data_IF_660696451137
#
_entry.id   IF_660696451137
#
_cell.length_a   1.000
_cell.length_b   1.000
_cell.length_c   1.000
_cell.angle_alpha   90.00
_cell.angle_beta   90.00
_cell.angle_gamma   90.00
#
_symmetry.space_group_name_H-M   'P 1'
#
loop_
_entity.id
_entity.type
_entity.pdbx_description
1 polymer ?
#
# COMPACT_ATOMS: atom_id res chain seq x y z
N UNK A 1 113.67 2.41 -62.23
CA UNK A 1 111.89 1.58 -61.95
C UNK A 1 111.63 0.50 -62.78
N UNK A 2 111.12 -0.51 -62.75
CA UNK A 2 111.20 -2.06 -63.30
C UNK A 2 109.52 -1.62 -63.72
N UNK A 3 108.68 -2.02 -64.51
CA UNK A 3 107.15 -1.66 -65.25
C UNK A 3 106.50 -2.56 -64.70
N UNK A 4 107.35 -4.42 -64.17
CA UNK A 4 105.90 -4.77 -63.12
C UNK A 4 105.78 -4.12 -62.12
N UNK A 5 107.10 -3.69 -61.45
CA UNK A 5 106.78 -2.79 -59.92
C UNK A 5 105.58 -1.77 -60.44
N UNK A 6 105.41 -1.18 -61.08
CA UNK A 6 105.13 0.32 -61.33
C UNK A 6 103.34 -0.51 -61.42
N UNK A 7 103.34 -1.23 -62.10
CA UNK A 7 101.54 -2.21 -62.50
C UNK A 7 101.53 -2.63 -61.11
N UNK A 8 101.78 -3.25 -60.02
CA UNK A 8 101.91 -3.63 -58.77
C UNK A 8 101.15 -2.52 -57.81
N UNK A 9 102.42 -1.54 -58.04
CA UNK A 9 102.05 0.14 -57.50
C UNK A 9 100.31 0.56 -58.44
N UNK A 10 100.35 0.34 -59.58
CA UNK A 10 98.52 1.23 -59.71
C UNK A 10 97.72 0.39 -59.43
N UNK A 11 97.76 -1.48 -59.33
CA UNK A 11 96.41 -2.25 -58.92
C UNK A 11 96.31 -1.65 -57.37
N UNK A 12 97.36 -2.20 -56.72
CA UNK A 12 97.29 -1.57 -55.52
C UNK A 12 96.85 -0.33 -54.97
N UNK A 13 97.28 0.85 -55.05
CA UNK A 13 96.31 2.11 -55.35
C UNK A 13 94.98 2.40 -55.73
N UNK A 14 94.62 1.06 -56.80
CA UNK A 14 93.46 1.53 -57.39
C UNK A 14 92.39 0.49 -56.19
N UNK A 15 93.00 -0.42 -55.98
CA UNK A 15 92.55 -1.38 -54.66
C UNK A 15 92.18 -0.59 -53.25
N UNK A 16 93.24 0.25 -52.83
CA UNK A 16 93.07 1.32 -51.75
C UNK A 16 92.07 2.51 -51.90
N UNK A 17 91.82 2.30 -53.23
CA UNK A 17 90.78 3.72 -53.71
C UNK A 17 90.02 3.17 -53.11
N UNK A 18 89.32 2.18 -53.60
CA UNK A 18 88.00 0.92 -53.65
C UNK A 18 87.84 0.81 -52.14
N UNK A 19 88.78 0.36 -51.25
CA UNK A 19 88.73 0.13 -49.94
C UNK A 19 88.06 1.29 -49.24
N UNK A 20 88.94 2.86 -49.53
CA UNK A 20 88.70 3.75 -49.12
C UNK A 20 87.31 4.41 -49.06
N UNK A 21 86.87 4.50 -50.58
CA UNK A 21 85.04 4.64 -50.76
C UNK A 21 84.18 3.63 -49.98
N UNK A 22 84.37 2.24 -49.94
CA UNK A 22 83.77 1.81 -49.08
C UNK A 22 83.94 2.05 -47.48
N UNK A 23 84.51 2.47 -46.55
CA UNK A 23 84.84 2.70 -45.28
C UNK A 23 84.12 3.95 -45.59
N UNK A 24 84.36 4.60 -46.30
CA UNK A 24 83.43 6.29 -46.54
C UNK A 24 82.00 5.96 -46.54
N UNK A 25 81.45 5.02 -47.40
CA UNK A 25 80.10 4.91 -47.35
C UNK A 25 79.53 4.05 -46.05
N UNK A 26 80.47 3.38 -45.47
CA UNK A 26 79.98 2.93 -43.86
C UNK A 26 79.95 3.43 -42.81
N UNK A 27 80.89 4.74 -43.03
CA UNK A 27 80.79 6.05 -42.01
C UNK A 27 79.57 6.62 -42.02
N UNK A 28 79.38 7.19 -43.29
CA UNK A 28 78.28 7.61 -44.09
C UNK A 28 77.02 6.94 -42.93
N UNK A 29 76.66 5.32 -43.19
CA UNK A 29 75.85 4.80 -42.57
C UNK A 29 75.89 5.16 -41.05
N UNK A 30 77.00 4.45 -40.81
CA UNK A 30 77.25 4.52 -38.80
C UNK A 30 76.50 6.21 -38.39
N UNK A 31 77.13 6.71 -39.17
CA UNK A 31 76.37 8.32 -38.69
C UNK A 31 75.36 8.86 -38.76
N UNK A 32 74.69 8.28 -39.75
CA UNK A 32 73.19 8.47 -39.93
C UNK A 32 72.20 7.60 -38.92
N UNK A 33 72.65 6.52 -38.64
CA UNK A 33 72.47 5.47 -37.61
C UNK A 33 72.42 5.68 -36.20
N UNK A 34 73.74 6.71 -36.03
CA UNK A 34 73.55 7.36 -34.55
C UNK A 34 72.92 8.89 -34.29
N UNK A 35 72.50 9.23 -35.62
CA UNK A 35 71.92 10.54 -35.45
C UNK A 35 70.27 10.03 -35.20
N UNK A 36 70.05 8.89 -35.75
CA UNK A 36 68.63 8.36 -35.21
C UNK A 36 68.04 7.64 -34.52
N UNK A 37 69.42 6.84 -33.32
CA UNK A 37 69.52 6.68 -32.11
C UNK A 37 69.11 7.85 -30.96
N UNK A 38 70.14 8.44 -31.70
CA UNK A 38 70.16 10.36 -30.27
C UNK A 38 68.16 10.81 -31.07
N UNK A 39 67.71 10.92 -31.84
CA UNK A 39 66.88 11.34 -31.87
C UNK A 39 65.31 10.18 -31.28
N UNK A 40 65.38 8.90 -31.09
CA UNK A 40 65.02 8.03 -30.86
C UNK A 40 64.83 8.06 -29.28
N UNK A 41 65.94 8.53 -28.69
CA UNK A 41 66.32 8.66 -27.23
C UNK A 41 65.21 9.86 -26.57
N UNK A 42 65.47 11.13 -27.55
CA UNK A 42 64.69 12.57 -26.74
C UNK A 42 63.26 12.07 -26.98
N UNK A 43 62.79 11.67 -28.60
CA UNK A 43 61.36 11.26 -28.78
C UNK A 43 60.68 10.80 -27.36
N UNK A 44 61.78 9.29 -26.64
CA UNK A 44 61.40 8.38 -25.60
C UNK A 44 61.29 9.60 -24.25
N UNK A 45 62.11 10.36 -24.34
CA UNK A 45 62.71 11.23 -23.03
C UNK A 45 61.38 12.15 -23.16
N UNK A 46 60.69 12.62 -24.25
CA UNK A 46 59.52 13.35 -24.41
C UNK A 46 57.93 12.98 -23.98
N UNK A 47 58.37 11.31 -24.48
CA UNK A 47 56.90 10.28 -24.01
C UNK A 47 56.87 10.39 -22.75
N UNK A 48 57.73 10.45 -21.96
CA UNK A 48 58.36 9.80 -20.78
C UNK A 48 57.36 10.84 -20.18
N UNK A 49 57.79 12.65 -19.98
CA UNK A 49 57.47 13.33 -19.97
C UNK A 49 56.00 13.78 -19.52
N UNK A 50 55.74 13.89 -20.79
CA UNK A 50 53.77 13.32 -21.78
C UNK A 50 53.51 12.70 -20.45
N UNK A 51 54.19 11.29 -20.67
CA UNK A 51 52.89 10.36 -19.73
C UNK A 51 53.14 10.30 -18.45
N UNK A 52 53.99 11.19 -17.33
CA UNK A 52 54.30 11.56 -16.23
C UNK A 52 53.30 12.57 -15.95
N UNK A 53 53.21 13.90 -16.84
CA UNK A 53 52.64 14.92 -16.44
C UNK A 53 50.71 14.34 -16.33
N UNK A 54 50.46 13.71 -17.36
CA UNK A 54 49.02 13.13 -17.58
C UNK A 54 49.14 12.14 -16.37
N UNK A 55 49.52 11.25 -15.61
CA UNK A 55 49.75 10.79 -14.62
C UNK A 55 49.64 11.71 -12.93
N UNK A 56 50.20 12.55 -13.34
CA UNK A 56 49.97 13.54 -12.17
C UNK A 56 48.75 14.59 -12.14
N UNK A 57 48.28 14.73 -13.58
CA UNK A 57 46.69 15.17 -13.95
C UNK A 57 45.75 14.47 -12.96
N UNK A 58 45.86 13.19 -13.54
CA UNK A 58 44.69 12.11 -12.98
C UNK A 58 44.87 12.03 -11.42
N UNK A 59 45.84 12.07 -11.12
CA UNK A 59 46.17 11.84 -9.45
C UNK A 59 45.63 13.08 -8.68
N UNK A 60 45.85 14.64 -9.19
CA UNK A 60 45.45 15.61 -8.41
C UNK A 60 43.60 15.65 -8.49
N UNK A 61 43.06 14.87 -10.10
CA UNK A 61 41.63 15.38 -10.46
C UNK A 61 41.05 13.81 -9.36
N UNK A 62 41.78 12.78 -9.14
CA UNK A 62 41.04 11.97 -8.27
C UNK A 62 41.25 12.29 -6.54
N UNK A 63 42.22 13.24 -6.45
CA UNK A 63 42.19 13.45 -4.97
C UNK A 63 41.08 15.02 -4.95
N UNK A 64 40.51 15.61 -5.77
CA UNK A 64 39.63 16.45 -5.63
C UNK A 64 37.79 16.06 -5.70
N UNK A 65 37.52 14.79 -6.40
CA UNK A 65 36.69 14.04 -6.41
C UNK A 65 36.79 13.40 -4.92
N UNK A 66 37.71 12.53 -4.85
CA UNK A 66 37.50 11.79 -3.12
C UNK A 66 37.45 12.42 -2.16
N UNK A 67 38.02 14.13 -2.40
CA UNK A 67 37.56 15.37 -1.75
C UNK A 67 35.84 16.06 -1.97
N UNK A 68 34.88 15.62 -2.35
CA UNK A 68 34.30 16.44 -2.98
C UNK A 68 33.25 14.99 -2.02
N UNK A 69 33.78 13.85 -2.65
CA UNK A 69 32.70 12.50 -2.15
C UNK A 69 32.27 12.36 -0.36
N UNK A 70 33.83 13.01 -0.27
CA UNK A 70 33.79 13.05 1.47
C UNK A 70 32.91 14.18 1.93
N UNK A 71 32.90 15.43 1.24
CA UNK A 71 32.16 16.44 1.99
C UNK A 71 30.39 16.11 1.54
N UNK A 72 30.41 15.45 0.59
CA UNK A 72 28.58 15.15 0.38
C UNK A 72 28.16 13.82 1.12
N UNK A 73 29.35 13.13 1.21
CA UNK A 73 29.16 12.24 2.33
C UNK A 73 28.83 12.36 3.80
N UNK A 74 29.25 13.55 4.59
CA UNK A 74 29.10 14.01 5.38
C UNK A 74 28.22 14.71 5.42
N UNK A 75 27.68 15.41 4.57
CA UNK A 75 26.49 16.26 4.76
C UNK A 75 25.41 15.55 4.09
N UNK A 76 25.54 14.28 3.67
CA UNK A 76 24.00 13.48 3.70
C UNK A 76 24.36 12.87 4.93
N UNK A 77 25.19 12.49 5.56
CA UNK A 77 24.93 11.94 7.08
C UNK A 77 24.74 13.11 8.46
N UNK A 78 24.78 14.29 8.12
CA UNK A 78 24.04 15.25 8.63
C UNK A 78 22.90 15.40 8.40
N UNK A 79 22.15 15.16 7.21
CA UNK A 79 20.75 15.60 6.64
C UNK A 79 20.12 14.43 7.57
N UNK A 80 20.93 12.77 7.19
CA UNK A 80 19.97 11.39 8.18
C UNK A 80 19.79 11.82 9.15
N UNK A 81 21.20 12.10 10.24
CA UNK A 81 20.83 12.58 11.50
C UNK A 81 19.96 13.10 11.71
N UNK A 82 19.34 14.12 11.43
CA UNK A 82 18.70 15.89 11.55
C UNK A 82 17.06 14.96 11.50
N UNK A 83 17.34 14.13 10.32
CA UNK A 83 15.88 13.84 9.87
C UNK A 83 15.57 12.73 10.85
N UNK A 84 16.69 11.45 11.38
CA UNK A 84 15.99 10.73 12.32
C UNK A 84 15.26 11.35 13.54
N UNK A 85 16.22 12.46 14.07
CA UNK A 85 16.39 13.13 15.03
C UNK A 85 14.58 13.57 15.22
N UNK A 86 14.09 14.49 13.74
CA UNK A 86 12.92 14.64 13.90
C UNK A 86 11.84 13.92 14.06
N UNK A 87 12.20 12.47 13.03
CA UNK A 87 11.02 11.14 13.19
C UNK A 87 10.94 11.23 14.67
N UNK A 88 11.97 10.95 15.41
CA UNK A 88 11.67 10.23 16.81
C UNK A 88 10.69 11.76 17.91
N UNK A 89 11.33 13.00 17.38
CA UNK A 89 10.19 13.75 18.13
C UNK A 89 8.62 13.77 17.61
N UNK A 90 8.81 13.92 16.23
CA UNK A 90 7.25 13.76 15.66
C UNK A 90 6.51 12.67 15.47
N UNK A 91 6.96 11.57 16.20
CA UNK A 91 6.57 10.15 15.93
C UNK A 91 5.74 10.11 17.85
N UNK A 92 6.83 10.84 18.68
CA UNK A 92 6.36 10.91 19.88
C UNK A 92 4.78 12.22 19.75
N UNK A 93 5.46 13.09 19.06
CA UNK A 93 4.25 14.45 19.13
C UNK A 93 2.93 13.79 18.84
N UNK A 94 3.36 13.07 17.50
CA UNK A 94 1.54 12.63 16.48
C UNK A 94 0.77 11.66 17.67
N UNK A 95 1.73 10.71 18.40
CA UNK A 95 1.09 10.05 19.52
C UNK A 95 0.39 10.60 20.51
N UNK A 96 1.18 11.91 21.05
CA UNK A 96 0.75 12.92 21.99
C UNK A 96 -0.47 13.39 21.25
N UNK A 97 -0.60 14.08 19.97
CA UNK A 97 -1.87 14.59 19.40
C UNK A 97 -2.98 13.54 19.30
N UNK A 98 -2.85 12.49 18.53
CA UNK A 98 -4.08 11.84 18.34
C UNK A 98 -4.40 11.40 20.18
N UNK A 99 -3.50 10.95 21.19
CA UNK A 99 -4.20 10.78 22.40
C UNK A 99 -4.84 12.17 23.13
N UNK A 100 -4.72 13.52 22.91
CA UNK A 100 -4.80 14.50 23.26
C UNK A 100 -6.51 14.54 22.42
N UNK A 101 -5.93 14.68 21.17
CA UNK A 101 -7.35 14.32 20.39
C UNK A 101 -9.07 13.46 21.06
N UNK A 102 -8.26 12.29 21.30
CA UNK A 102 -9.49 11.22 22.05
C UNK A 102 -9.52 11.78 23.58
N UNK A 103 -9.12 12.24 24.53
CA UNK A 103 -9.36 12.97 25.56
C UNK A 103 -9.72 13.93 25.57
N UNK A 104 -9.92 14.87 24.70
CA UNK A 104 -10.72 16.01 24.23
C UNK A 104 -12.13 15.40 23.69
N UNK A 105 -12.06 14.57 22.76
CA UNK A 105 -13.51 14.05 22.24
C UNK A 105 -14.49 13.49 23.31
N UNK A 106 -13.85 12.14 24.04
CA UNK A 106 -14.50 11.65 25.58
C UNK A 106 -14.65 12.95 26.66
N UNK A 107 -14.23 13.48 26.94
CA UNK A 107 -14.69 14.81 27.75
C UNK A 107 -16.13 15.43 26.82
N UNK A 108 -15.82 15.98 26.09
CA UNK A 108 -17.11 16.62 25.26
C UNK A 108 -18.64 15.69 25.11
N UNK A 109 -18.43 14.30 24.96
CA UNK A 109 -19.23 12.93 24.70
C UNK A 109 -19.51 12.87 26.44
N UNK A 110 -18.81 12.81 26.81
CA UNK A 110 -19.10 11.81 28.46
C UNK A 110 -19.06 12.94 29.54
N UNK A 111 -20.38 13.52 30.08
CA UNK A 111 -20.63 14.09 31.23
C UNK A 111 -19.69 13.89 32.21
N UNK A 112 -19.51 14.51 33.30
CA UNK A 112 -18.22 14.00 34.38
C UNK A 112 -18.75 13.11 35.42
N UNK A 113 -19.51 13.02 35.58
CA UNK A 113 -20.44 13.05 37.17
C UNK A 113 -20.24 11.46 37.89
N UNK A 114 -19.85 10.50 36.95
CA UNK A 114 -20.57 9.19 37.20
C UNK A 114 -18.98 8.07 36.50
N UNK A 115 -18.53 8.50 35.63
CA UNK A 115 -17.48 7.49 34.81
C UNK A 115 -16.94 6.87 35.79
N UNK A 116 -16.42 7.38 36.77
CA UNK A 116 -14.96 6.33 37.99
C UNK A 116 -16.69 5.22 38.44
N UNK A 117 -17.08 5.54 38.68
CA UNK A 117 -18.61 4.63 39.36
C UNK A 117 -18.90 3.66 39.10
N UNK A 118 -19.29 3.99 37.79
CA UNK A 118 -20.21 3.11 36.61
C UNK A 118 -19.09 2.15 36.22
N UNK A 119 -17.57 2.80 35.68
CA UNK A 119 -16.75 1.96 34.89
C UNK A 119 -16.02 0.58 36.05
N UNK A 120 -15.82 0.90 37.27
CA UNK A 120 -15.95 0.50 38.58
C UNK A 120 -16.91 -0.85 38.85
N UNK A 121 -18.09 -0.56 39.26
CA UNK A 121 -19.01 -1.27 39.21
C UNK A 121 -19.17 -1.98 38.14
N UNK A 122 -19.23 -1.60 36.90
CA UNK A 122 -19.00 -2.65 35.58
C UNK A 122 -18.15 -3.96 35.72
N UNK A 123 -16.47 -3.07 36.03
CA UNK A 123 -15.28 -4.11 35.87
C UNK A 123 -15.36 -5.17 37.26
N UNK A 124 -16.26 -4.67 38.34
CA UNK A 124 -16.03 -5.65 39.31
C UNK A 124 -17.12 -6.57 38.96
N UNK A 125 -18.73 -5.87 38.48
CA UNK A 125 -19.42 -7.11 38.42
C UNK A 125 -19.02 -8.12 37.38
N UNK A 126 -18.27 -7.99 36.44
CA UNK A 126 -17.45 -8.67 35.50
C UNK A 126 -16.17 -9.54 35.45
N UNK A 127 -15.84 -8.98 37.09
CA UNK A 127 -14.50 -9.57 37.72
C UNK A 127 -13.91 -10.94 37.67
N UNK A 128 -14.80 -12.17 37.00
CA UNK A 128 -15.15 -13.60 36.82
C UNK A 128 -14.32 -13.64 34.93
N UNK A 129 -14.07 -12.39 34.14
CA UNK A 129 -13.15 -11.88 33.09
C UNK A 129 -11.73 -11.56 33.16
N UNK A 130 -11.13 -12.60 32.82
CA UNK A 130 -9.63 -11.90 32.90
C UNK A 130 -9.27 -10.98 32.65
N UNK A 131 -9.49 -10.35 31.65
CA UNK A 131 -9.24 -8.29 30.92
C UNK A 131 -10.22 -7.76 32.09
N UNK A 132 -11.12 -7.82 32.50
CA UNK A 132 -11.67 -7.01 33.77
C UNK A 132 -11.20 -6.81 34.77
N UNK A 133 -10.76 -7.96 35.23
CA UNK A 133 -9.89 -8.33 36.66
C UNK A 133 -8.95 -7.39 36.43
N UNK A 134 -7.48 -7.64 34.99
CA UNK A 134 -6.86 -6.87 34.84
C UNK A 134 -6.57 -5.30 34.83
N UNK A 135 -7.82 -4.90 34.18
CA UNK A 135 -7.97 -3.62 33.80
C UNK A 135 -8.36 -2.91 35.77
N UNK A 136 -9.10 -3.81 36.15
CA UNK A 136 -9.22 -3.26 37.57
C UNK A 136 -8.18 -3.12 38.67
N UNK A 137 -7.13 -4.31 38.48
CA UNK A 137 -6.00 -4.17 39.30
C UNK A 137 -4.75 -2.90 38.55
N UNK A 138 -5.25 -2.50 37.74
CA UNK A 138 -4.19 -1.29 36.95
C UNK A 138 -5.10 0.04 36.84
N UNK A 139 -6.23 0.19 37.66
CA UNK A 139 -7.06 1.05 37.01
C UNK A 139 -6.69 2.89 37.54
N UNK A 140 -5.83 2.75 38.82
CA UNK A 140 -5.08 3.97 39.06
C UNK A 140 -4.19 4.33 37.86
N UNK A 141 -3.71 3.55 37.26
CA UNK A 141 -2.85 3.22 36.22
C UNK A 141 -2.92 3.70 34.74
N UNK A 142 -4.60 3.15 34.58
CA UNK A 142 -5.20 3.71 33.35
C UNK A 142 -5.17 5.05 33.30
N UNK A 143 -5.23 5.54 31.47
CA UNK A 143 -5.76 6.67 30.93
C UNK A 143 -7.16 7.29 31.15
N UNK A 144 -7.43 8.32 31.56
CA UNK A 144 -8.86 9.07 31.72
C UNK A 144 -9.63 8.50 30.24
N UNK A 145 -9.24 8.66 29.33
CA UNK A 145 -9.71 8.35 28.11
C UNK A 145 -10.11 6.70 28.16
N UNK A 146 -9.07 5.70 28.47
CA UNK A 146 -9.10 4.60 28.93
C UNK A 146 -10.37 4.14 29.69
N UNK A 147 -10.59 4.71 30.78
CA UNK A 147 -11.69 4.78 32.24
C UNK A 147 -12.99 5.25 31.09
N UNK A 148 -13.03 6.34 30.53
CA UNK A 148 -14.36 6.28 29.74
C UNK A 148 -14.53 5.62 29.32
N UNK A 149 -13.86 5.24 28.44
CA UNK A 149 -14.31 4.19 27.29
C UNK A 149 -14.98 2.91 27.82
N UNK A 150 -14.15 2.24 29.23
CA UNK A 150 -14.86 1.37 30.10
C UNK A 150 -15.88 1.75 30.79
N UNK A 151 -16.54 3.20 30.57
CA UNK A 151 -17.90 3.55 31.37
C UNK A 151 -18.91 3.66 30.21
N UNK A 152 -18.54 3.40 29.07
CA UNK A 152 -19.07 3.53 27.77
C UNK A 152 -19.66 1.72 27.77
N UNK A 153 -18.43 1.42 27.50
CA UNK A 153 -19.21 -0.21 27.62
C UNK A 153 -20.08 -0.72 28.71
N UNK A 154 -20.42 0.16 30.18
CA UNK A 154 -20.86 -0.67 31.11
C UNK A 154 -22.35 0.15 30.66
N UNK A 155 -22.33 1.32 30.14
CA UNK A 155 -23.72 1.86 29.17
C UNK A 155 -24.60 0.90 28.49
N UNK A 156 -23.63 0.15 26.96
CA UNK A 156 -23.68 -0.53 26.32
C UNK A 156 -24.49 -1.47 27.02
N UNK A 157 -23.65 -2.09 28.22
CA UNK A 157 -24.23 -3.58 28.47
C UNK A 157 -25.50 -3.30 29.04
N UNK A 158 -25.80 -2.09 30.19
CA UNK A 158 -26.67 -1.68 30.56
C UNK A 158 -28.15 -1.49 29.79
N UNK A 159 -28.00 -0.80 28.80
CA UNK A 159 -29.05 -0.59 27.65
C UNK A 159 -29.33 -2.16 26.99
N UNK A 160 -28.30 -3.19 26.61
CA UNK A 160 -28.84 -4.40 26.14
C UNK A 160 -29.37 -5.12 26.91
N UNK A 161 -29.31 -4.86 28.17
CA UNK A 161 -30.37 -5.70 28.72
C UNK A 161 -31.28 -5.50 29.50
N UNK A 162 -31.61 -4.10 29.11
CA UNK A 162 -33.05 -3.37 28.60
C UNK A 162 -33.86 -3.14 27.70
N UNK A 163 -32.87 -3.26 26.62
CA UNK A 163 -33.58 -3.98 25.20
C UNK A 163 -34.59 -5.36 25.44
N UNK A 164 -33.10 -6.36 25.97
CA UNK A 164 -34.18 -7.37 26.00
C UNK A 164 -35.50 -7.89 27.21
N UNK A 165 -35.12 -6.95 27.80
CA UNK A 165 -36.44 -6.87 29.18
C UNK A 165 -37.48 -6.76 28.34
N UNK A 166 -37.53 -5.19 27.63
CA UNK A 166 -38.70 -4.39 26.92
C UNK A 166 -38.84 -5.59 26.15
N UNK A 167 -38.33 -6.22 25.18
CA UNK A 167 -38.40 -6.89 24.15
C UNK A 167 -39.58 -8.32 24.31
N UNK A 168 -39.42 -9.02 25.56
CA UNK A 168 -39.96 -9.78 26.23
C UNK A 168 -41.29 -9.65 26.92
N UNK A 169 -41.39 -8.70 27.39
CA UNK A 169 -42.67 -7.65 27.96
C UNK A 169 -43.41 -7.25 26.94
N UNK A 170 -43.03 -6.07 25.60
CA UNK A 170 -43.64 -6.45 24.40
C UNK A 170 -44.02 -7.68 23.95
N UNK A 171 -43.39 -8.77 23.95
CA UNK A 171 -44.25 -10.58 23.11
C UNK A 171 -45.11 -10.60 24.09
N UNK A 172 -44.84 -10.31 25.41
CA UNK A 172 -46.25 -10.59 26.45
C UNK A 172 -47.52 -9.53 26.33
N UNK A 173 -47.47 -8.82 25.70
CA UNK A 173 -48.58 -7.76 25.72
C UNK A 173 -48.96 -7.73 24.71
N UNK A 174 -48.45 -7.98 23.52
CA UNK A 174 -49.10 -8.78 22.33
C UNK A 174 -49.87 -10.14 22.81
N UNK A 175 -48.86 -10.87 23.42
CA UNK A 175 -50.22 -12.26 23.67
C UNK A 175 -51.35 -11.98 24.39
N UNK A 176 -50.93 -11.03 25.34
CA UNK A 176 -52.40 -10.41 26.12
C UNK A 176 -53.27 -10.25 25.25
N UNK A 177 -52.68 -9.13 24.41
CA UNK A 177 -53.57 -8.36 23.45
C UNK A 177 -54.63 -9.37 22.67
N UNK A 178 -54.20 -10.73 22.44
CA UNK A 178 -54.43 -11.98 21.60
C UNK A 178 -55.38 -12.36 22.05
N UNK A 179 -54.85 -12.78 23.59
CA UNK A 179 -56.44 -13.19 24.33
C UNK A 179 -57.38 -12.77 24.17
N UNK A 180 -57.17 -11.57 24.92
CA UNK A 180 -58.90 -10.03 24.81
C UNK A 180 -58.88 -10.23 23.61
N UNK A 181 -58.76 -10.27 22.43
CA UNK A 181 -59.19 -10.05 21.02
C UNK A 181 -60.61 -11.34 21.17
N UNK A 182 -59.81 -12.51 21.07
CA UNK A 182 -60.41 -13.77 21.08
C UNK A 182 -61.41 -13.66 22.33
N UNK A 183 -61.37 -13.40 23.64
CA UNK A 183 -62.71 -13.59 24.95
C UNK A 183 -63.15 -12.34 24.45
N UNK A 184 -63.34 -10.77 23.17
CA UNK A 184 -64.04 -9.81 22.89
C UNK A 184 -64.57 -10.44 21.92
N UNK A 185 -64.31 -11.38 20.83
CA UNK A 185 -64.53 -12.13 19.50
C UNK A 185 -66.33 -12.59 20.77
N UNK A 186 -65.63 -14.01 21.86
CA UNK A 186 -66.90 -14.56 22.01
C UNK A 186 -67.95 -13.58 22.98
N UNK A 187 -67.59 -13.14 23.34
CA UNK A 187 -68.41 -12.05 23.78
C UNK A 187 -69.62 -11.40 22.77
N UNK A 188 -69.08 -10.85 22.09
CA UNK A 188 -69.61 -10.31 20.76
C UNK A 188 -70.47 -10.52 20.40
N UNK A 189 -70.07 -12.75 20.19
CA UNK A 189 -71.11 -13.21 19.20
C UNK A 189 -72.19 -13.86 20.53
N UNK A 190 -71.79 -13.79 21.66
CA UNK A 190 -72.89 -13.71 22.42
C UNK A 190 -73.89 -13.00 22.31
N UNK A 191 -73.42 -11.44 23.05
CA UNK A 191 -74.38 -10.42 22.83
C UNK A 191 -75.06 -10.21 21.16
N UNK A 192 -74.48 -10.62 20.33
CA UNK A 192 -75.42 -10.61 19.25
C UNK A 192 -76.47 -11.57 19.23
N UNK A 193 -76.26 -12.96 19.85
CA UNK A 193 -77.29 -14.02 19.80
C UNK A 193 -78.23 -13.45 20.96
N UNK A 194 -78.26 -12.59 22.05
CA UNK A 194 -79.05 -12.33 22.97
C UNK A 194 -79.64 -11.44 22.22
N UNK A 195 -79.22 -10.25 21.48
CA UNK A 195 -79.93 -9.59 20.24
C UNK A 195 -81.53 -10.02 19.89
N UNK A 196 -80.62 -10.66 19.54
CA UNK A 196 -81.36 -11.47 17.99
C UNK A 196 -82.71 -12.47 18.80
N UNK A 197 -81.96 -12.99 20.16
CA UNK A 197 -83.03 -13.42 21.02
C UNK A 197 -84.47 -12.15 21.55
N UNK A 198 -84.26 -11.56 21.80
CA UNK A 198 -84.59 -9.89 22.33
C UNK A 198 -85.20 -9.32 21.27
N UNK A 199 -85.14 -9.12 20.16
CA UNK A 199 -85.33 -8.70 18.80
C UNK A 199 -86.73 -9.82 18.25
N UNK A 200 -86.63 -11.27 18.40
CA UNK A 200 -87.86 -12.15 18.28
C UNK A 200 -88.65 -12.14 19.48
N UNK A 201 -88.63 -12.06 20.47
CA UNK A 201 -89.05 -11.62 21.40
C UNK A 201 -90.10 -10.67 21.34
N UNK A 202 -89.72 -9.25 21.06
CA UNK A 202 -90.62 -8.36 20.56
C UNK A 202 -91.06 -8.23 19.75
N UNK A 203 -90.92 -8.82 18.80
CA UNK A 203 -91.32 -9.26 17.52
C UNK A 203 -91.90 -10.45 17.27
N UNK A 204 -92.83 -10.74 18.00
CA UNK A 204 -93.73 -11.70 18.02
C UNK A 204 -95.56 -11.06 17.29
N UNK A 205 -95.64 -10.88 16.21
CA UNK A 205 -96.65 -10.43 16.11
C UNK A 205 -98.01 -11.36 16.51
N UNK A 206 -98.61 -10.52 17.11
CA UNK A 206 -100.08 -10.89 16.69
C UNK A 206 -100.38 -9.26 16.06
N UNK A 207 -101.17 -9.37 15.33
CA UNK A 207 -101.80 -8.32 14.07
C UNK A 207 -100.56 -7.78 13.48
N UNK A 208 -101.00 -8.38 11.99
CA UNK A 208 -100.97 -7.71 10.97
C UNK A 208 -100.20 -6.95 10.13
N UNK A 209 -99.54 -7.32 8.93
CA UNK A 209 -99.14 -6.42 7.88
C UNK A 209 -97.94 -7.19 6.65
N UNK A 210 -98.28 -7.72 5.82
CA UNK A 210 -97.73 -8.38 4.41
C UNK A 210 -96.85 -6.99 3.44
N UNK A 211 -95.72 -7.60 2.84
CA UNK A 211 -94.17 -7.01 2.59
C UNK A 211 -93.91 -6.58 1.72
N UNK A 212 -92.60 -5.99 2.01
CA UNK A 212 -91.58 -6.11 0.00
C UNK A 212 -90.45 -5.90 0.69
N UNK A 213 -89.29 -5.89 0.23
CA UNK A 213 -88.75 -6.80 -0.97
C UNK A 213 -87.57 -6.15 -1.72
N UNK A 214 -86.15 -7.18 -1.72
CA UNK A 214 -85.19 -6.76 -2.67
C UNK A 214 -84.03 -7.33 -1.79
N UNK A 215 -83.08 -7.94 -2.40
CA UNK A 215 -82.50 -9.04 -3.40
C UNK A 215 -81.26 -8.35 -3.72
N UNK A 216 -80.16 -9.10 -3.34
CA UNK A 216 -79.24 -9.43 -3.94
C UNK A 216 -77.47 -8.80 -3.08
N UNK A 217 -76.54 -9.01 -3.70
CA UNK A 217 -76.14 -9.96 -3.98
C UNK A 217 -74.39 -10.14 -4.09
N UNK A 218 -73.63 -11.11 -3.70
CA UNK A 218 -72.23 -11.09 -3.85
C UNK A 218 -71.39 -10.76 -5.45
N UNK A 219 -70.05 -10.39 -5.75
CA UNK A 219 -69.32 -10.72 -6.71
C UNK A 219 -67.68 -10.36 -6.48
N UNK A 220 -66.91 -10.68 -6.51
CA UNK A 220 -65.70 -11.47 -6.86
C UNK A 220 -65.49 -10.44 -8.10
N UNK A 221 -64.23 -9.93 -8.13
CA UNK A 221 -63.12 -10.85 -9.03
C UNK A 221 -61.57 -10.83 -8.17
N UNK A 222 -61.13 -11.81 -8.95
CA UNK A 222 -59.58 -12.51 -9.28
C UNK A 222 -59.16 -11.85 -10.56
N UNK A 223 -58.20 -12.15 -10.99
CA UNK A 223 -56.35 -12.77 -10.65
C UNK A 223 -55.25 -12.57 -11.64
N UNK A 224 -54.06 -12.90 -11.09
CA UNK A 224 -52.44 -12.95 -11.96
C UNK A 224 -52.65 -12.86 -13.14
N UNK A 225 -51.79 -12.72 -13.47
CA UNK A 225 -50.78 -13.45 -14.44
C UNK A 225 -49.09 -12.82 -14.22
N UNK A 226 -47.74 -13.88 -14.42
CA UNK A 226 -47.33 -14.20 -15.27
C UNK A 226 -46.05 -15.12 -14.51
N UNK A 227 -45.17 -15.29 -16.00
CA UNK A 227 -44.29 -16.98 -15.54
C UNK A 227 -42.68 -16.57 -16.55
N UNK A 228 -42.03 -17.57 -16.88
CA UNK A 228 -40.73 -17.26 -16.45
C UNK A 228 -39.81 -17.51 -17.37
N UNK A 229 -38.41 -18.12 -17.70
CA UNK A 229 -37.39 -18.78 -18.84
C UNK A 229 -36.23 -17.95 -19.04
N UNK A 230 -35.27 -17.97 -19.01
CA UNK A 230 -34.12 -19.16 -19.29
C UNK A 230 -33.01 -18.97 -20.25
N UNK A 231 -31.61 -19.51 -20.26
CA UNK A 231 -30.94 -19.57 -21.06
C UNK A 231 -29.26 -19.50 -21.13
N UNK A 232 -28.45 -20.40 -21.84
CA UNK A 232 -27.24 -20.59 -21.43
C UNK A 232 -25.79 -19.99 -22.68
N UNK A 233 -24.42 -20.04 -21.97
CA UNK A 233 -23.36 -20.44 -23.03
C UNK A 233 -23.12 -19.99 -24.32
N UNK A 234 -22.02 -19.57 -24.48
CA UNK A 234 -20.89 -19.89 -25.88
C UNK A 234 -19.60 -19.79 -25.49
N UNK A 235 -18.77 -20.51 -26.52
CA UNK A 235 -17.29 -20.69 -26.51
C UNK A 235 -17.17 -20.89 -28.39
N UNK A 236 -16.45 -20.16 -28.44
CA UNK A 236 -15.66 -20.34 -29.56
C UNK A 236 -13.63 -19.99 -29.39
N UNK A 237 -12.87 -20.45 -29.42
CA UNK A 237 -11.68 -21.26 -31.00
C UNK A 237 -10.97 -20.37 -31.35
N UNK A 238 -9.53 -20.63 -31.21
CA UNK A 238 -8.43 -20.67 -32.32
C UNK A 238 -8.48 -20.02 -33.11
N UNK A 239 -7.60 -18.58 -33.28
CA UNK A 239 -5.87 -18.83 -33.68
C UNK A 239 -4.69 -18.30 -33.54
N UNK A 240 -3.91 -18.72 -33.52
CA UNK A 240 -2.85 -18.29 -33.58
C UNK A 240 -1.73 -18.63 -35.01
N UNK A 241 -1.48 -17.12 -35.38
CA UNK A 241 0.03 -16.96 -36.50
C UNK A 241 0.83 -16.39 -35.66
N UNK A 242 2.53 -16.98 -35.78
CA UNK A 242 3.57 -16.06 -35.26
C UNK A 242 3.81 -15.33 -36.54
N UNK A 243 4.87 -14.29 -35.58
CA UNK A 243 5.67 -13.44 -36.64
C UNK A 243 6.81 -13.36 -37.19
N UNK A 244 7.08 -12.76 -38.17
CA UNK A 244 8.58 -13.42 -38.78
C UNK A 244 9.68 -12.63 -37.80
N UNK A 245 10.85 -12.72 -37.35
CA UNK A 245 11.65 -12.22 -36.35
C UNK A 245 12.26 -11.02 -37.50
N UNK A 246 12.54 -9.76 -36.98
CA UNK A 246 13.14 -8.66 -37.25
C UNK A 246 14.75 -8.93 -36.93
N UNK A 247 15.49 -8.24 -37.74
CA UNK A 247 17.05 -8.06 -36.86
C UNK A 247 17.45 -7.26 -35.90
N UNK A 248 18.60 -7.67 -35.50
CA UNK A 248 19.09 -7.65 -34.54
C UNK A 248 20.10 -6.06 -34.28
N UNK A 249 19.18 -5.70 -33.02
CA UNK A 249 19.84 -4.58 -32.77
C UNK A 249 20.87 -4.05 -32.00
N UNK A 250 22.20 -3.61 -32.15
CA UNK A 250 22.89 -3.03 -31.55
C UNK A 250 22.79 -2.70 -30.01
N UNK A 251 23.60 -3.58 -29.13
CA UNK A 251 23.79 -3.59 -27.79
C UNK A 251 24.17 -1.71 -27.42
N UNK A 252 23.23 -0.87 -27.44
CA UNK A 252 23.85 0.12 -26.20
C UNK A 252 22.94 0.28 -24.57
N UNK A 253 23.54 0.56 -23.67
CA UNK A 253 23.30 0.12 -22.54
C UNK A 253 22.31 1.55 -21.67
N UNK A 254 21.31 1.96 -22.66
CA UNK A 254 20.07 3.24 -22.25
C UNK A 254 18.78 2.50 -22.86
N UNK A 255 18.39 1.37 -22.26
CA UNK A 255 16.34 0.96 -22.41
C UNK A 255 16.72 0.03 -21.76
N UNK A 256 16.45 0.19 -20.30
CA UNK A 256 16.10 -1.20 -19.42
C UNK A 256 15.03 -0.58 -18.09
N UNK A 257 14.18 -0.13 -18.70
CA UNK A 257 13.28 0.42 -17.74
C UNK A 257 11.99 0.62 -18.44
N UNK A 258 11.54 -0.62 -18.73
CA UNK A 258 9.95 -0.80 -18.21
C UNK A 258 9.59 -2.83 -18.66
N UNK A 259 8.87 -2.76 -18.02
CA UNK A 259 7.05 -4.07 -17.83
C UNK A 259 8.02 -5.11 -17.23
N UNK A 260 7.11 -5.65 -16.46
CA UNK A 260 6.09 -6.23 -16.07
C UNK A 260 5.57 -7.28 -16.90
#
# INVERSE_FOLDING_TARGET
>A
MNASALKRFVDENQRLAVECSNLLAQCKRWEKECALYDHDREALMDFGNEADERAKEAEIRVYDLEEEVRKLSEELHFYKCQYETQMDDTATDDASLEQNLLDNLLETVIGRDDVASTSHAFLEANSGVEVCQRLMTKWKRLRPSTQKVIALVAEVNTLQKDKEHLRINLHKAEDEVNILFEQNNVLDEANKRLIRLYQKEKHTPGSGGKPSSGKGNKRKSSPKISSPVEGKLDFSEVDSLRQPLSPLRSNSPEYRLCKK
#
